data_IF_648773840413
#
_entry.id   IF_648773840413
#
_cell.length_a   1.000
_cell.length_b   1.000
_cell.length_c   1.000
_cell.angle_alpha   90.00
_cell.angle_beta   90.00
_cell.angle_gamma   90.00
#
_symmetry.space_group_name_H-M   'P 1'
#
loop_
_entity.id
_entity.type
_entity.pdbx_description
1 polymer ?
#
# COMPACT_ATOMS: atom_id res chain seq x y z
N UNK A 1 -13.18 -6.93 -1.97
CA UNK A 1 -12.03 -7.22 -1.48
C UNK A 1 -10.50 -7.65 -2.81
N UNK A 2 -9.14 -6.62 -2.67
CA UNK A 2 -8.17 -7.13 -3.57
C UNK A 2 -7.31 -6.91 -3.52
N UNK A 3 -5.82 -7.01 -3.64
CA UNK A 3 -4.78 -7.21 -3.46
C UNK A 3 -4.32 -6.22 -4.15
N UNK A 4 -4.00 -4.85 -3.09
CA UNK A 4 -3.08 -3.64 -3.68
C UNK A 4 -1.81 -3.21 -2.97
N UNK A 5 -0.91 -3.07 -4.55
CA UNK A 5 0.54 -2.89 -4.09
C UNK A 5 0.47 -1.37 -4.15
N UNK A 6 1.03 -0.38 -3.52
CA UNK A 6 1.33 1.09 -2.88
C UNK A 6 2.70 1.40 -3.18
N UNK A 7 3.44 2.24 -3.73
CA UNK A 7 4.69 2.55 -4.07
C UNK A 7 4.29 4.57 -4.32
N UNK A 8 5.62 4.66 -4.02
CA UNK A 8 5.87 5.97 -4.02
C UNK A 8 6.11 6.71 -2.40
N UNK A 9 6.86 8.17 -2.21
CA UNK A 9 6.49 8.66 -1.17
C UNK A 9 6.34 8.94 0.02
N UNK A 10 4.86 9.05 -0.24
CA UNK A 10 3.68 9.36 0.25
C UNK A 10 2.77 8.52 0.27
N UNK A 11 2.54 7.72 1.01
CA UNK A 11 1.91 6.31 0.64
C UNK A 11 1.02 6.15 1.96
N UNK A 12 1.39 6.49 3.10
CA UNK A 12 0.26 6.58 4.27
C UNK A 12 -1.04 6.44 4.37
N UNK A 13 -1.10 7.78 3.98
CA UNK A 13 -2.86 8.09 3.96
C UNK A 13 -3.71 6.94 3.04
N UNK A 14 -2.75 6.80 2.05
CA UNK A 14 -3.21 5.84 0.78
C UNK A 14 -3.75 4.49 1.57
N UNK A 15 -2.69 3.97 1.87
CA UNK A 15 -2.26 2.66 2.70
C UNK A 15 -4.11 2.21 4.02
N UNK A 16 -3.61 3.36 4.59
CA UNK A 16 -4.69 3.66 5.72
C UNK A 16 -6.16 3.65 4.68
N UNK A 17 -6.72 4.27 3.97
CA UNK A 17 -8.19 4.31 3.13
C UNK A 17 -7.83 3.59 2.92
N UNK A 18 -7.48 2.68 2.19
CA UNK A 18 -7.56 1.08 1.42
C UNK A 18 -7.63 -0.16 2.26
N UNK A 19 -6.95 -0.08 3.46
CA UNK A 19 -7.13 -1.03 4.73
C UNK A 19 -9.00 -0.50 5.50
N UNK A 20 -9.45 0.58 5.42
CA UNK A 20 -10.31 0.75 6.38
C UNK A 20 -11.46 0.56 5.31
N UNK A 21 -11.02 0.21 4.09
CA UNK A 21 -12.52 0.22 2.97
C UNK A 21 -11.93 -1.58 2.60
N UNK A 22 -11.43 -2.18 3.17
CA UNK A 22 -11.27 -3.88 3.14
C UNK A 22 -10.94 -4.09 2.24
N UNK A 23 -9.63 -3.78 2.11
CA UNK A 23 -8.70 -4.18 0.67
C UNK A 23 -7.25 -4.56 1.58
N UNK A 24 -6.53 -5.75 0.97
CA UNK A 24 -5.66 -6.29 1.36
C UNK A 24 -4.60 -5.18 0.68
N UNK A 25 -3.85 -4.72 1.65
CA UNK A 25 -2.50 -3.98 1.23
C UNK A 25 -1.33 -5.25 1.40
N UNK A 26 -0.32 -5.30 0.02
CA UNK A 26 0.65 -6.28 -0.29
C UNK A 26 1.65 -5.78 -0.35
N UNK A 27 3.15 -6.50 0.25
CA UNK A 27 4.75 -6.49 -0.22
C UNK A 27 4.50 -4.63 -0.27
N UNK A 28 4.47 -4.31 1.06
CA UNK A 28 4.52 -3.07 1.75
C UNK A 28 5.91 -2.44 2.04
N UNK A 29 5.91 -1.31 1.80
CA UNK A 29 7.16 -1.10 1.69
C UNK A 29 7.97 -0.67 3.97
N UNK A 30 8.72 -1.45 4.24
CA UNK A 30 9.37 -1.17 5.50
C UNK A 30 9.09 0.08 6.25
N UNK A 31 8.75 1.59 5.91
CA UNK A 31 8.23 2.24 6.62
C UNK A 31 6.60 1.95 6.82
N UNK A 32 6.32 1.50 5.73
CA UNK A 32 4.55 1.31 5.99
C UNK A 32 4.51 0.10 7.20
N UNK A 33 5.08 -0.66 6.47
CA UNK A 33 5.16 -1.86 7.96
C UNK A 33 5.10 -1.37 9.21
N UNK A 34 6.31 -0.55 9.71
CA UNK A 34 6.67 0.15 11.26
C UNK A 34 5.74 1.34 11.02
N UNK A 35 4.49 1.86 10.32
CA UNK A 35 3.48 2.87 10.99
C UNK A 35 2.45 2.27 11.21
N UNK A 36 2.29 1.39 10.68
CA UNK A 36 0.70 0.55 10.77
C UNK A 36 1.21 -0.39 12.22
N UNK A 37 1.75 -1.02 12.13
CA UNK A 37 2.26 -2.24 12.91
C UNK A 37 1.21 -3.67 12.53
N UNK A 38 1.19 -3.95 11.35
CA UNK A 38 0.20 -4.35 10.58
C UNK A 38 0.81 -5.50 10.12
N UNK A 39 0.33 -6.84 9.50
CA UNK A 39 0.85 -7.75 9.00
C UNK A 39 0.75 -7.56 7.53
N UNK A 40 1.68 -7.31 6.61
CA UNK A 40 1.54 -7.30 5.20
C UNK A 40 2.01 -7.89 4.38
N UNK A 41 1.09 -9.44 3.78
CA UNK A 41 1.03 -10.50 2.57
C UNK A 41 2.06 -9.91 1.62
N UNK A 42 2.96 -10.91 0.97
CA UNK A 42 3.63 -10.97 -0.28
C UNK A 42 2.93 -11.35 -1.35
N UNK A 43 1.95 -11.71 -1.35
CA UNK A 43 0.71 -12.39 -2.24
C UNK A 43 0.86 -11.38 -3.17
N UNK A 44 0.69 -11.91 -4.83
CA UNK A 44 0.70 -11.21 -6.02
C UNK A 44 -0.40 -10.24 -5.71
N UNK A 45 -0.13 -9.35 -6.46
CA UNK A 45 -1.04 -7.93 -6.37
C UNK A 45 -2.20 -7.69 -7.88
N UNK A 46 -3.19 -7.31 -7.90
CA UNK A 46 -4.39 -7.10 -8.69
C UNK A 46 -4.16 -5.40 -9.44
N UNK A 47 -3.69 -4.91 -8.28
CA UNK A 47 -3.62 -3.58 -8.92
C UNK A 47 -2.56 -3.08 -8.07
N UNK A 48 -1.69 -1.78 -8.60
CA UNK A 48 -0.64 -1.24 -8.21
C UNK A 48 -1.12 0.61 -8.20
N UNK A 49 -1.15 1.22 -7.02
CA UNK A 49 -1.38 2.61 -6.55
C UNK A 49 0.24 3.58 -6.88
N UNK A 50 0.70 4.36 -7.48
CA UNK A 50 1.94 4.73 -7.61
C UNK A 50 2.02 6.04 -7.82
N UNK A 51 2.33 6.75 -7.19
CA UNK A 51 2.84 8.34 -7.54
C UNK A 51 3.30 8.59 -9.21
N UNK A 52 3.04 9.18 -10.21
CA UNK A 52 3.06 9.54 -11.71
C UNK A 52 4.60 9.79 -11.74
N UNK A 53 5.54 9.55 -12.78
CA UNK A 53 6.54 9.76 -12.58
C UNK A 53 7.06 11.31 -13.16
N UNK A 54 5.75 12.45 -12.99
CA UNK A 54 6.11 13.51 -13.70
C UNK A 54 5.81 14.99 -12.73
N UNK A 55 5.46 13.99 -11.35
CA UNK A 55 5.14 14.66 -9.98
C UNK A 55 6.10 13.57 -9.06
N UNK A 56 7.36 14.25 -8.39
CA UNK A 56 8.08 13.25 -7.20
C UNK A 56 8.02 14.63 -6.02
#
# INVERSE_FOLDING_TARGET
MANVRVRGIYTTAVTHLLLDAGHAVVQASEPIRERFDADFGDATHEVTVATTSDRQ
#
